data_IF_089643475747
#
_entry.id   IF_089643475747
#
_cell.length_a   1.000
_cell.length_b   1.000
_cell.length_c   1.000
_cell.angle_alpha   90.00
_cell.angle_beta   90.00
_cell.angle_gamma   90.00
#
_symmetry.space_group_name_H-M   'P 1'
#
loop_
_entity.id
_entity.type
_entity.pdbx_description
1 polymer ?
#
# COMPACT_ATOMS: atom_id res chain seq x y z
N UNK A 1 35.87 24.38 -5.73
CA UNK A 1 35.78 23.11 -5.60
C UNK A 1 34.77 22.88 -4.47
N UNK A 2 34.40 22.97 -3.46
CA UNK A 2 34.21 22.91 -2.29
C UNK A 2 32.58 23.26 -2.09
N UNK A 3 32.02 24.44 -2.60
CA UNK A 3 31.12 24.46 -2.98
C UNK A 3 29.92 24.04 -3.76
N UNK A 4 30.64 23.18 -5.25
CA UNK A 4 29.97 22.27 -6.46
C UNK A 4 29.57 21.04 -5.09
N UNK A 5 30.31 20.82 -4.39
CA UNK A 5 30.60 19.23 -3.88
C UNK A 5 29.10 19.40 -2.71
N UNK A 6 28.93 20.44 -2.12
CA UNK A 6 28.21 21.15 -1.10
C UNK A 6 26.60 20.69 -2.12
N UNK A 7 26.71 21.19 -3.10
CA UNK A 7 25.39 21.54 -3.83
C UNK A 7 25.36 20.21 -4.29
N UNK A 8 26.00 19.24 -4.32
CA UNK A 8 25.54 17.78 -4.88
C UNK A 8 24.79 17.11 -3.94
N UNK A 9 26.10 17.14 -2.81
CA UNK A 9 25.06 16.51 -1.35
C UNK A 9 24.08 17.19 -1.22
N UNK A 10 23.55 17.99 -0.85
CA UNK A 10 22.26 18.73 -0.94
C UNK A 10 20.79 18.35 -1.82
N UNK A 11 21.23 17.68 -3.25
CA UNK A 11 20.39 17.22 -4.06
C UNK A 11 20.12 16.04 -4.04
N UNK A 12 21.30 15.20 -3.67
CA UNK A 12 21.19 13.32 -2.93
C UNK A 12 19.78 13.28 -2.07
N UNK A 13 20.04 14.11 -1.09
CA UNK A 13 18.96 13.50 0.01
C UNK A 13 17.13 13.93 -0.31
N UNK A 14 17.03 14.40 -1.67
CA UNK A 14 15.81 14.96 -2.10
C UNK A 14 15.19 13.82 -2.66
N UNK A 15 15.66 12.19 -2.53
CA UNK A 15 14.73 11.25 -3.46
C UNK A 15 14.59 10.09 -1.92
N UNK A 16 14.03 10.57 -0.88
CA UNK A 16 13.60 9.72 0.20
C UNK A 16 12.14 10.03 0.47
N UNK A 17 10.75 9.68 -0.77
CA UNK A 17 9.85 9.78 -0.67
C UNK A 17 9.20 8.62 -0.95
N UNK A 18 8.47 7.56 -0.13
CA UNK A 18 7.58 6.74 -0.31
C UNK A 18 6.95 6.23 -1.51
N UNK A 19 8.05 5.77 -2.89
CA UNK A 19 7.59 4.81 -3.04
C UNK A 19 6.95 3.54 -3.09
N UNK A 20 6.00 3.28 -2.13
CA UNK A 20 5.18 2.69 -1.41
C UNK A 20 4.08 2.54 -2.03
N UNK A 21 3.54 1.52 -3.24
CA UNK A 21 2.29 1.61 -3.91
C UNK A 21 2.00 2.90 -4.99
N UNK A 22 2.78 3.60 -5.54
CA UNK A 22 2.97 4.32 -6.45
C UNK A 22 1.71 3.31 -7.68
N UNK A 23 0.77 3.87 -7.91
CA UNK A 23 0.11 3.39 -9.14
C UNK A 23 0.98 3.87 -10.43
N UNK A 24 1.64 4.89 -10.51
CA UNK A 24 2.40 5.33 -12.05
C UNK A 24 3.47 4.47 -11.79
N UNK A 25 4.32 3.79 -11.03
CA UNK A 25 5.42 3.17 -11.29
C UNK A 25 5.27 1.69 -10.85
N UNK A 26 4.50 1.20 -9.94
CA UNK A 26 4.49 0.13 -9.52
C UNK A 26 2.96 -0.76 -9.68
N UNK A 27 2.34 -1.35 -10.52
CA UNK A 27 0.94 -2.07 -10.43
C UNK A 27 1.15 -3.59 -9.76
N UNK A 28 2.29 -4.10 -9.39
CA UNK A 28 2.60 -5.85 -9.12
C UNK A 28 3.47 -4.71 -7.51
N UNK A 29 3.62 -6.40 -6.83
CA UNK A 29 4.66 -5.70 -5.43
C UNK A 29 3.81 -4.63 -4.63
N UNK A 30 2.86 -4.77 -4.58
CA UNK A 30 2.08 -4.14 -3.68
C UNK A 30 1.06 -4.96 -2.63
N UNK A 31 1.73 -5.71 -1.53
CA UNK A 31 0.71 -6.62 -0.94
C UNK A 31 0.23 -5.51 0.50
N UNK A 32 -1.37 -5.89 0.56
CA UNK A 32 -1.63 -5.17 1.86
C UNK A 32 -1.85 -6.21 2.65
N UNK A 33 -1.20 -5.23 4.25
CA UNK A 33 -1.47 -6.20 5.64
C UNK A 33 -2.91 -6.20 6.03
N UNK A 34 -3.17 -7.87 5.79
CA UNK A 34 -4.32 -8.09 6.35
C UNK A 34 -4.75 -7.96 7.92
N UNK A 35 -5.53 -8.15 8.38
CA UNK A 35 -5.55 -8.05 10.26
C UNK A 35 -6.91 -8.58 10.54
N UNK A 36 -6.82 -10.09 11.41
CA UNK A 36 -8.26 -10.52 11.13
C UNK A 36 -9.06 -10.10 12.18
N UNK A 37 -8.96 -8.64 13.05
CA UNK A 37 -9.60 -8.45 13.88
C UNK A 37 -8.96 -6.60 13.79
N UNK A 38 -10.08 -5.71 14.13
CA UNK A 38 -9.56 -4.26 14.21
C UNK A 38 -8.98 -4.09 15.14
N UNK A 39 -7.67 -2.99 14.77
CA UNK A 39 -6.78 -2.53 15.96
C UNK A 39 -7.09 -1.32 15.91
N UNK A 40 -6.13 -0.87 16.75
CA UNK A 40 -6.38 1.07 16.74
C UNK A 40 -6.09 1.79 15.57
N UNK A 41 -5.16 0.51 14.79
CA UNK A 41 -4.27 1.75 13.65
C UNK A 41 -5.03 0.70 12.04
N UNK A 42 -5.91 -0.31 12.24
CA UNK A 42 -6.52 -0.63 11.33
C UNK A 42 -7.85 -0.98 11.45
N UNK A 43 -8.81 -0.84 11.17
CA UNK A 43 -10.20 -0.83 11.54
C UNK A 43 -10.81 -0.73 10.29
N UNK A 44 -10.46 -0.95 8.94
CA UNK A 44 -11.25 -0.39 7.69
C UNK A 44 -11.23 -1.88 7.17
N UNK A 45 -12.37 -2.20 7.04
CA UNK A 45 -12.96 -3.84 6.13
C UNK A 45 -12.69 -3.45 5.08
N UNK A 46 -12.14 -4.62 4.57
CA UNK A 46 -11.37 -5.34 2.83
C UNK A 46 -12.19 -6.83 2.87
N UNK A 47 -12.31 -6.92 1.34
CA UNK A 47 -12.90 -8.24 1.43
C UNK A 47 -11.60 -8.75 0.05
N UNK A 48 -11.09 -10.11 0.31
CA UNK A 48 -10.24 -10.59 -0.59
C UNK A 48 -11.04 -12.43 -1.08
N UNK A 49 -11.83 -12.32 -1.98
CA UNK A 49 -12.15 -13.44 -2.57
C UNK A 49 -12.99 -13.58 -1.21
N UNK A 50 -12.89 -15.03 -0.66
CA UNK A 50 -13.96 -15.48 0.47
C UNK A 50 -13.39 -14.92 1.86
N UNK A 51 -11.98 -14.19 1.82
CA UNK A 51 -11.76 -13.89 3.32
C UNK A 51 -11.88 -12.60 3.31
N UNK A 52 -12.18 -12.32 4.68
CA UNK A 52 -12.37 -10.53 5.22
C UNK A 52 -11.22 -10.31 6.03
N UNK A 53 -10.86 -8.99 5.98
CA UNK A 53 -10.37 -8.68 7.10
C UNK A 53 -10.17 -6.74 7.41
N UNK A 54 -8.98 -6.63 7.81
CA UNK A 54 -9.08 -4.82 8.23
C UNK A 54 -7.91 -4.68 7.89
N UNK A 55 -7.43 -3.44 7.25
CA UNK A 55 -6.62 -2.95 7.24
C UNK A 55 -6.38 -1.38 7.12
N UNK A 56 -4.93 -1.18 7.37
CA UNK A 56 -4.65 1.06 7.91
C UNK A 56 -5.69 1.44 7.19
N UNK A 57 -6.44 2.36 7.12
CA UNK A 57 -7.01 3.91 6.92
C UNK A 57 -5.80 4.22 5.49
N UNK A 58 -3.90 4.05 5.40
CA UNK A 58 -3.70 4.51 4.42
C UNK A 58 -3.61 3.18 3.46
N UNK A 59 -3.47 1.86 4.06
CA UNK A 59 -3.88 0.59 2.71
C UNK A 59 -4.83 0.83 2.26
N UNK A 60 -6.15 0.96 3.19
CA UNK A 60 -7.68 1.10 2.38
C UNK A 60 -7.40 2.28 1.36
N UNK A 61 -6.72 3.47 1.34
CA UNK A 61 -6.91 4.68 0.15
C UNK A 61 -6.01 3.89 -0.63
N UNK A 62 -5.20 3.34 0.00
CA UNK A 62 -4.43 2.66 -1.64
C UNK A 62 -4.93 1.84 -2.65
N UNK A 63 -5.71 0.75 -1.55
CA UNK A 63 -6.26 -0.25 -2.56
C UNK A 63 -7.75 0.62 -3.18
N UNK A 64 -8.22 1.51 -2.73
CA UNK A 64 -9.39 2.03 -3.18
C UNK A 64 -9.01 2.70 -4.67
N UNK A 65 -7.81 3.25 -4.58
CA UNK A 65 -7.11 3.61 -5.96
C UNK A 65 -6.73 2.79 -6.82
N UNK A 66 -6.31 1.78 -6.34
CA UNK A 66 -6.26 0.60 -7.35
C UNK A 66 -7.59 0.01 -8.19
N UNK A 67 -8.31 0.05 -7.04
CA UNK A 67 -9.61 -0.76 -7.12
C UNK A 67 -10.64 0.24 -8.49
N UNK A 68 -9.97 1.41 -8.46
CA UNK A 68 -10.71 2.62 -8.72
C UNK A 68 -10.12 1.99 -10.65
N UNK A 69 -8.80 1.89 -10.67
CA UNK A 69 -7.96 1.68 -11.98
C UNK A 69 -8.10 0.42 -12.46
N UNK A 70 -9.07 -0.28 -11.78
CA UNK A 70 -9.26 -1.66 -12.34
C UNK A 70 -7.52 -2.76 -11.91
N UNK A 71 -6.83 -2.40 -10.81
CA UNK A 71 -5.55 -2.82 -10.73
C UNK A 71 -5.98 -3.96 -9.56
N UNK A 72 -5.80 -5.27 -9.61
CA UNK A 72 -5.81 -5.80 -8.49
C UNK A 72 -5.10 -5.93 -7.71
N UNK A 73 -5.15 -5.50 -6.79
CA UNK A 73 -4.16 -5.95 -5.29
C UNK A 73 -4.58 -7.24 -4.29
N UNK A 74 -3.45 -7.97 -4.10
CA UNK A 74 -3.08 -9.02 -3.65
C UNK A 74 -2.61 -8.63 -2.00
N UNK A 75 -3.29 -9.61 -0.98
CA UNK A 75 -3.10 -9.05 -0.11
C UNK A 75 -2.36 -10.24 1.41
N UNK A 76 -1.78 -9.94 2.35
CA UNK A 76 -1.15 -11.24 3.03
C UNK A 76 -1.80 -10.56 4.34
N UNK A 77 -1.89 -11.93 5.14
CA UNK A 77 -2.40 -11.99 6.43
C UNK A 77 -1.49 -13.09 7.44
N UNK A 78 -1.18 -12.77 8.34
CA UNK A 78 -0.29 -13.97 9.08
C UNK A 78 0.94 -14.04 7.77
N UNK A 79 1.01 -13.21 7.57
CA UNK A 79 2.67 -14.22 6.49
C UNK A 79 1.97 -15.05 5.61
N UNK A 80 0.51 -15.22 5.30
CA UNK A 80 -0.19 -16.49 4.32
C UNK A 80 -0.67 -15.25 3.32
N UNK A 81 0.11 -15.81 1.76
CA UNK A 81 -0.60 -14.91 0.73
C UNK A 81 -2.10 -15.20 0.29
N UNK A 82 -2.78 -14.38 0.30
CA UNK A 82 -4.55 -14.80 -0.20
C UNK A 82 -4.39 -14.06 -1.58
N UNK A 83 -4.45 -15.11 -2.53
CA UNK A 83 -4.73 -15.43 -3.98
C UNK A 83 -5.95 -14.74 -4.73
N UNK A 84 -6.37 -13.68 -3.88
CA UNK A 84 -7.79 -13.03 -4.81
C UNK A 84 -7.32 -11.76 -4.81
N UNK A 85 -8.00 -10.97 -5.78
CA UNK A 85 -8.64 -9.41 -5.92
C UNK A 85 -9.00 -8.94 -4.16
N UNK A 86 -8.41 -8.58 -3.43
CA UNK A 86 -8.98 -7.28 -2.86
C UNK A 86 -9.89 -6.15 -3.15
N UNK A 87 -11.43 -6.08 -2.16
CA UNK A 87 -12.08 -4.98 -3.16
C UNK A 87 -12.42 -4.34 -1.17
N UNK A 88 -12.33 -2.70 -1.99
CA UNK A 88 -12.90 -2.07 -0.30
C UNK A 88 -14.08 -2.32 0.51
N UNK A 89 -14.71 -2.57 1.35
CA UNK A 89 -16.10 -3.00 1.70
C UNK A 89 -16.33 -1.22 1.82
N UNK A 90 -18.09 -1.19 0.79
CA UNK A 90 -18.11 0.08 0.82
C UNK A 90 -18.22 0.73 2.35
N UNK A 91 -18.31 1.44 2.46
CA UNK A 91 -18.46 2.96 4.16
C UNK A 91 -20.49 2.26 4.00
#
# INVERSE_FOLDING_TARGET
>A
MKLILLFISLMLNFKLGFTQCDLQHFRWECSLTLYAKPTKNAHSLVYCGQTHGYVTKRDYDILTRYHLRNVNMVAAMNDEYIDSPCIPAGR
#
